data_IF_327144225520
#
_entry.id   IF_327144225520
#
_cell.length_a   1.000
_cell.length_b   1.000
_cell.length_c   1.000
_cell.angle_alpha   90.00
_cell.angle_beta   90.00
_cell.angle_gamma   90.00
#
_symmetry.space_group_name_H-M   'P 1'
#
loop_
_entity.id
_entity.type
_entity.pdbx_description
1 polymer ?
#
# COMPACT_ATOMS: atom_id res chain seq x y z
N UNK A 1 -7.09 -7.76 2.08
CA UNK A 1 -5.63 -7.00 2.03
C UNK A 1 -4.78 -7.04 3.75
N UNK A 2 -5.86 -6.38 4.30
CA UNK A 2 -5.04 -6.84 6.21
C UNK A 2 -4.44 -8.16 6.15
N UNK A 3 -5.03 -9.39 5.99
CA UNK A 3 -4.91 -10.64 6.43
C UNK A 3 -3.45 -10.95 5.26
N UNK A 4 -3.20 -10.09 3.70
CA UNK A 4 -1.96 -10.50 3.28
C UNK A 4 -1.21 -9.76 4.14
N UNK A 5 -1.28 -8.26 4.79
CA UNK A 5 -0.16 -7.81 5.54
C UNK A 5 -0.10 -9.24 6.78
N UNK A 6 -0.63 -9.46 7.24
CA UNK A 6 -0.43 -10.05 8.54
C UNK A 6 0.03 -11.44 8.45
N UNK A 7 -0.49 -12.43 7.00
CA UNK A 7 0.36 -13.42 6.71
C UNK A 7 1.72 -13.39 5.82
N UNK A 8 1.89 -12.09 5.77
CA UNK A 8 3.24 -11.21 4.94
C UNK A 8 3.60 -12.42 3.58
N UNK A 9 2.00 -12.25 2.78
CA UNK A 9 1.56 -12.68 2.01
C UNK A 9 2.05 -11.37 0.38
N UNK A 10 2.90 -10.51 0.91
CA UNK A 10 2.49 -8.92 0.12
C UNK A 10 4.40 -9.12 -0.36
N UNK A 11 4.03 -7.96 -1.67
CA UNK A 11 5.28 -7.87 -2.34
C UNK A 11 5.52 -6.26 -2.35
N UNK A 12 6.62 -5.69 -2.27
CA UNK A 12 6.81 -4.14 -2.52
C UNK A 12 7.47 -4.09 -3.76
N UNK A 13 6.93 -3.49 -5.24
CA UNK A 13 7.27 -3.33 -5.87
C UNK A 13 8.64 -1.57 -5.86
N UNK A 14 10.02 -2.23 -6.71
CA UNK A 14 10.74 -1.47 -6.89
C UNK A 14 10.40 0.35 -6.42
N UNK A 15 10.00 0.98 -7.57
CA UNK A 15 9.04 1.93 -6.78
C UNK A 15 8.89 2.06 -6.08
N UNK A 16 7.89 1.23 -4.98
CA UNK A 16 7.34 2.05 -4.09
C UNK A 16 7.98 1.70 -2.93
N UNK A 17 9.63 0.73 -2.66
CA UNK A 17 10.85 1.27 -1.97
C UNK A 17 11.49 2.28 -2.42
N UNK A 18 11.53 2.58 -3.42
CA UNK A 18 12.19 4.37 -4.15
C UNK A 18 11.63 4.97 -2.40
N UNK A 19 10.30 5.21 -3.40
CA UNK A 19 9.26 6.33 -2.84
C UNK A 19 9.17 6.65 -1.10
N UNK A 20 9.17 5.30 -0.43
CA UNK A 20 9.09 4.85 1.14
C UNK A 20 10.73 5.48 1.43
N UNK A 21 12.15 5.00 1.04
CA UNK A 21 13.01 5.58 1.60
C UNK A 21 13.05 7.35 0.95
N UNK A 22 12.50 8.05 -0.30
CA UNK A 22 12.52 9.24 -0.40
C UNK A 22 11.61 9.93 0.85
N UNK A 23 10.64 9.54 1.49
CA UNK A 23 9.61 10.17 2.45
C UNK A 23 10.28 9.71 3.95
N UNK A 24 11.31 8.43 4.01
CA UNK A 24 11.59 8.44 5.30
C UNK A 24 10.75 7.25 5.64
N UNK A 25 10.07 6.50 5.11
CA UNK A 25 9.23 5.68 5.63
C UNK A 25 9.82 4.57 6.22
N UNK A 26 9.45 3.49 6.79
CA UNK A 26 9.62 2.12 7.39
C UNK A 26 8.47 1.53 6.93
N UNK A 27 9.17 0.05 6.76
CA UNK A 27 8.16 -0.59 6.17
C UNK A 27 6.51 -1.39 7.54
N UNK A 28 6.86 -0.27 8.42
CA UNK A 28 5.84 -1.00 9.46
C UNK A 28 5.21 0.50 9.67
N UNK A 29 5.20 1.68 9.02
CA UNK A 29 4.25 2.90 8.54
C UNK A 29 3.32 1.93 7.68
N UNK A 30 4.08 1.50 6.38
CA UNK A 30 2.90 0.70 5.32
C UNK A 30 2.23 0.12 6.33
N UNK A 31 2.65 -1.19 6.75
CA UNK A 31 1.77 -2.11 7.30
C UNK A 31 0.53 -1.43 8.13
N UNK A 32 1.08 -0.58 8.90
CA UNK A 32 0.21 0.03 9.76
C UNK A 32 -0.87 0.42 9.12
N UNK A 33 -0.37 1.66 7.93
CA UNK A 33 -1.38 2.14 7.41
C UNK A 33 -2.39 0.99 6.71
N UNK A 34 -1.92 0.28 6.14
CA UNK A 34 -3.00 -0.87 5.41
C UNK A 34 -3.47 -1.72 6.58
N UNK A 35 -3.10 -1.70 7.76
CA UNK A 35 -4.23 -2.62 8.82
C UNK A 35 -5.25 -1.22 9.73
N UNK A 36 -4.68 -0.11 9.76
CA UNK A 36 -5.70 0.31 10.83
C UNK A 36 -6.33 1.61 9.81
N UNK A 37 -5.83 1.71 8.05
CA UNK A 37 -6.42 3.07 7.04
C UNK A 37 -7.74 2.18 6.58
N UNK A 38 -8.42 3.51 5.63
CA UNK A 38 -9.50 3.35 4.86
C UNK A 38 -9.21 3.39 3.48
N UNK A 39 -9.78 2.11 2.80
CA UNK A 39 -9.69 2.56 1.32
C UNK A 39 -10.31 4.22 0.46
N UNK A 40 -9.75 4.82 0.94
CA UNK A 40 -10.42 6.08 0.20
C UNK A 40 -10.98 6.31 -1.28
N UNK A 41 -10.27 5.47 -2.40
CA UNK A 41 -10.22 5.21 -3.52
C UNK A 41 -9.93 4.13 -4.39
N UNK A 42 -10.55 3.65 -5.85
CA UNK A 42 -10.66 2.60 -6.25
C UNK A 42 -10.42 3.07 -7.67
N UNK A 43 -9.28 2.24 -8.43
CA UNK A 43 -9.12 2.51 -9.83
C UNK A 43 -9.04 1.61 -10.58
N UNK A 44 -10.14 1.27 -11.70
CA UNK A 44 -9.78 0.25 -12.23
C UNK A 44 -8.50 0.38 -13.77
N UNK A 45 -7.35 -0.26 -13.44
CA UNK A 45 -6.53 -0.08 -14.90
C UNK A 45 -7.08 -0.80 -16.01
N UNK A 46 -7.26 0.50 -16.77
CA UNK A 46 -7.66 0.13 -17.99
C UNK A 46 -7.71 -0.94 -19.58
N UNK A 47 -5.83 -1.01 -19.10
CA UNK A 47 -5.40 -2.30 -20.01
C UNK A 47 -5.52 -3.81 -19.23
N UNK A 48 -4.52 -3.50 -18.00
CA UNK A 48 -5.23 -4.71 -17.40
C UNK A 48 -6.08 -5.33 -16.52
N UNK A 49 -7.20 -4.76 -16.56
CA UNK A 49 -8.49 -4.83 -15.79
C UNK A 49 -8.51 -4.57 -14.39
N UNK A 50 -6.94 -4.53 -13.98
CA UNK A 50 -6.95 -4.96 -12.41
C UNK A 50 -7.56 -3.50 -11.57
N UNK A 51 -7.89 -3.73 -10.09
CA UNK A 51 -8.04 -2.60 -9.44
C UNK A 51 -7.26 -2.41 -8.34
N UNK A 52 -6.78 -1.45 -8.88
CA UNK A 52 -5.39 -0.47 -7.86
C UNK A 52 -6.68 0.41 -6.65
N UNK A 53 -6.10 0.19 -5.15
CA UNK A 53 -6.81 0.33 -4.28
C UNK A 53 -6.16 1.93 -4.05
N UNK A 54 -6.50 2.84 -3.49
CA UNK A 54 -5.62 3.84 -2.34
C UNK A 54 -5.87 3.80 -1.07
N UNK A 55 -5.17 3.79 -0.04
CA UNK A 55 -5.54 3.65 1.38
C UNK A 55 -4.87 4.54 2.00
N UNK A 56 -5.80 5.27 2.54
CA UNK A 56 -5.40 6.34 3.69
C UNK A 56 -5.29 6.06 5.17
N UNK A 57 -3.69 6.52 6.05
CA UNK A 57 -3.94 5.91 7.04
C UNK A 57 -2.77 6.69 7.55
N UNK A 58 -2.64 5.92 8.88
CA UNK A 58 -1.23 6.99 9.38
C UNK A 58 -0.02 6.49 9.63
N UNK A 59 1.01 6.83 10.17
CA UNK A 59 2.54 6.54 10.45
C UNK A 59 2.34 6.01 11.76
N UNK A 60 3.39 5.56 12.77
CA UNK A 60 3.77 5.57 13.52
C UNK A 60 3.39 6.63 14.59
N UNK A 61 4.14 7.94 14.02
CA UNK A 61 3.83 9.10 14.66
C UNK A 61 2.59 9.87 14.61
N UNK A 62 1.56 9.52 14.24
CA UNK A 62 0.03 9.75 13.63
C UNK A 62 0.11 10.80 12.51
N UNK A 63 1.42 10.66 11.85
CA UNK A 63 1.28 11.72 10.17
C UNK A 63 0.27 10.79 9.70
N UNK A 64 -0.15 11.24 8.67
CA UNK A 64 -0.83 10.29 7.47
C UNK A 64 0.08 9.85 6.27
N UNK A 65 -0.26 9.19 5.90
CA UNK A 65 0.55 8.33 4.46
C UNK A 65 -0.48 7.52 3.61
N UNK A 66 0.04 7.60 2.42
CA UNK A 66 -1.20 7.14 1.34
C UNK A 66 -0.59 5.73 0.62
N UNK A 67 -0.95 4.80 0.65
CA UNK A 67 -0.32 3.12 0.20
C UNK A 67 -1.48 3.15 -1.10
N UNK A 68 -0.79 2.89 -2.64
CA UNK A 68 -1.83 2.35 -3.27
C UNK A 68 -1.35 0.85 -3.21
N UNK A 69 -2.52 -0.17 -3.23
CA UNK A 69 -1.93 -1.02 -3.41
C UNK A 69 -3.14 -2.16 -4.47
N UNK A 70 -2.54 -2.98 -5.11
CA UNK A 70 -3.82 -4.42 -5.79
C UNK A 70 -3.37 -5.61 -5.66
N UNK A 71 -4.20 -6.48 -5.63
CA UNK A 71 -4.18 -7.80 -5.35
C UNK A 71 -3.65 -8.36 -6.48
N UNK A 72 -2.49 -9.10 -6.93
CA UNK A 72 -2.28 -9.70 -8.02
C UNK A 72 -3.41 -11.37 -8.18
N UNK A 73 -3.00 -11.59 -9.80
CA UNK A 73 -4.02 -12.91 -10.14
C UNK A 73 -3.40 -13.94 -9.11
N UNK A 74 -2.22 -14.07 -8.32
CA UNK A 74 -1.29 -15.12 -7.29
C UNK A 74 -1.99 -14.91 -6.33
N UNK A 75 -2.85 -13.99 -5.57
CA UNK A 75 -3.31 -13.76 -4.56
C UNK A 75 -2.74 -13.26 -3.81
N UNK A 76 -1.27 -12.50 -3.88
CA UNK A 76 -0.40 -11.78 -2.89
C UNK A 76 -0.71 -10.43 -3.03
N UNK A 77 -0.53 -9.71 -2.14
CA UNK A 77 -0.75 -7.75 -2.17
C UNK A 77 0.61 -7.46 -2.52
N UNK A 78 -0.29 -6.92 -3.98
CA UNK A 78 1.57 -5.60 -4.39
C UNK A 78 1.04 -4.10 -3.99
N UNK A 79 2.33 -3.94 -3.05
CA UNK A 79 2.57 -2.46 -3.14
C UNK A 79 2.95 -1.65 -4.01
N UNK A 80 2.13 -0.78 -4.79
CA UNK A 80 2.69 -0.03 -6.23
C UNK A 80 3.40 1.13 -5.67
N UNK A 81 2.77 1.91 -4.93
CA UNK A 81 3.46 3.10 -4.60
C UNK A 81 3.05 3.54 -3.02
N UNK A 82 3.97 4.36 -2.45
CA UNK A 82 3.44 5.07 -1.18
C UNK A 82 3.96 6.71 -1.41
N UNK A 83 3.09 7.51 -0.97
CA UNK A 83 3.75 8.72 -0.47
C UNK A 83 3.29 9.19 1.02
N UNK A 84 3.94 10.45 1.07
CA UNK A 84 3.14 12.00 2.36
C UNK A 84 2.37 12.21 1.09
N UNK A 85 1.13 13.02 2.24
CA UNK A 85 0.19 14.07 1.57
C UNK A 85 1.16 15.69 2.07
#
# INVERSE_FOLDING_TARGET
MRDKIREREYVMAIHAEEEMNNDCLSIYDIERCILTGKIVERQKDKVTAEWKYRINGQMVDDSEVDVIAKLSPTGKLVIITVYVP
#
